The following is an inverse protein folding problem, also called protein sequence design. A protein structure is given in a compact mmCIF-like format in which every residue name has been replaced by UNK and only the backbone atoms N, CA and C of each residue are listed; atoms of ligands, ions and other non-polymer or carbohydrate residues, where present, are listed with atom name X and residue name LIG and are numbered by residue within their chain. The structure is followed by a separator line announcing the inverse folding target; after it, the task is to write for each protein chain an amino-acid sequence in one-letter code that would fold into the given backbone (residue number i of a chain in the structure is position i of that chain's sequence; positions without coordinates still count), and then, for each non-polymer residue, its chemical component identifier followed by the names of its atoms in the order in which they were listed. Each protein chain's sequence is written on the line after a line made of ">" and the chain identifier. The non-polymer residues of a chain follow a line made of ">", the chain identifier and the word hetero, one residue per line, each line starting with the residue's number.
data_IF_284953855009
#
_entry.id   IF_284953855009
#
_cell.length_a   1.000
_cell.length_b   1.000
_cell.length_c   1.000
_cell.angle_alpha   90.00
_cell.angle_beta   90.00
_cell.angle_gamma   90.00
#
_symmetry.space_group_name_H-M   'P 1'
#
loop_
_entity.id
_entity.type
_entity.pdbx_description
1 polymer ?
2 non-polymer ?
3 non-polymer ?
4 non-polymer ?
5 non-polymer ?
6 water ?
#
# COMPACT_ATOMS: atom_id res chain seq x y z
N UNK A 5 -7.91 15.80 10.89
CA UNK A 5 -7.94 15.50 12.32
C UNK A 5 -6.95 14.37 12.59
N UNK A 6 -6.88 13.95 13.85
CA UNK A 6 -6.10 12.78 14.24
C UNK A 6 -6.88 11.89 15.20
N UNK A 7 -6.54 10.61 15.20
CA UNK A 7 -7.02 9.69 16.22
C UNK A 7 -5.81 8.95 16.76
N UNK A 8 -5.85 8.61 18.05
CA UNK A 8 -4.72 7.91 18.65
C UNK A 8 -4.74 6.42 18.34
N UNK A 9 -3.58 5.89 17.98
CA UNK A 9 -3.41 4.46 17.84
C UNK A 9 -3.31 3.85 19.24
N UNK A 10 -3.34 2.53 19.33
CA UNK A 10 -3.25 1.84 20.62
C UNK A 10 -2.05 2.32 21.44
N UNK A 11 -0.92 2.54 20.77
CA UNK A 11 0.29 2.96 21.48
C UNK A 11 0.37 4.46 21.73
N UNK A 12 -0.71 5.18 21.43
CA UNK A 12 -0.75 6.60 21.67
C UNK A 12 -0.38 7.48 20.49
N UNK A 13 0.16 6.90 19.41
CA UNK A 13 0.58 7.69 18.26
C UNK A 13 -0.59 8.39 17.59
N UNK A 14 -0.50 9.71 17.39
CA UNK A 14 -1.57 10.39 16.65
C UNK A 14 -1.47 10.06 15.15
N UNK A 15 -2.57 9.57 14.58
CA UNK A 15 -2.64 9.23 13.17
C UNK A 15 -3.57 10.23 12.48
N UNK A 16 -2.99 10.98 11.54
CA UNK A 16 -3.72 12.04 10.84
C UNK A 16 -4.53 11.48 9.67
N UNK A 17 -5.71 12.03 9.47
CA UNK A 17 -6.59 11.53 8.40
C UNK A 17 -7.56 12.61 7.96
N UNK A 18 -8.20 12.38 6.82
CA UNK A 18 -9.29 13.23 6.40
C UNK A 18 -10.42 12.40 5.81
N UNK A 19 -11.64 12.89 5.96
CA UNK A 19 -12.84 12.23 5.46
C UNK A 19 -13.43 13.06 4.34
N UNK A 20 -14.00 12.39 3.36
CA UNK A 20 -14.76 13.11 2.35
C UNK A 20 -15.86 12.20 1.86
N UNK A 21 -16.80 12.76 1.11
CA UNK A 21 -17.83 11.98 0.48
C UNK A 21 -18.96 11.56 1.38
N UNK A 22 -19.77 10.64 0.88
CA UNK A 22 -20.90 10.12 1.61
C UNK A 22 -21.20 8.73 1.08
N UNK A 23 -21.82 7.90 1.91
CA UNK A 23 -22.05 6.52 1.55
C UNK A 23 -21.28 5.62 2.49
N UNK A 24 -21.28 4.30 2.21
CA UNK A 24 -20.54 3.38 3.09
C UNK A 24 -19.05 3.74 3.12
N UNK A 25 -18.38 3.44 4.23
CA UNK A 25 -16.98 3.85 4.36
C UNK A 25 -15.97 3.00 3.61
N UNK A 26 -14.98 3.69 3.05
CA UNK A 26 -13.82 3.10 2.40
C UNK A 26 -12.56 3.74 2.98
N UNK A 27 -11.60 2.92 3.39
CA UNK A 27 -10.31 3.41 3.85
C UNK A 27 -9.26 3.10 2.80
N UNK A 28 -8.49 4.11 2.42
CA UNK A 28 -7.41 3.94 1.44
C UNK A 28 -6.10 3.78 2.22
N UNK A 29 -5.35 2.72 1.91
CA UNK A 29 -4.09 2.46 2.58
C UNK A 29 -2.94 2.61 1.58
N UNK A 30 -2.06 3.56 1.82
CA UNK A 30 -0.99 3.82 0.88
C UNK A 30 0.22 2.92 1.06
N UNK A 31 1.05 2.87 0.03
CA UNK A 31 2.25 2.04 0.04
C UNK A 31 3.52 2.77 0.40
N UNK A 32 4.65 2.23 -0.02
CA UNK A 32 5.94 2.81 0.32
C UNK A 32 6.01 4.24 -0.18
N UNK A 33 6.54 5.12 0.67
CA UNK A 33 6.76 6.53 0.34
C UNK A 33 5.50 7.33 0.11
N UNK A 34 4.36 6.76 0.45
CA UNK A 34 3.10 7.46 0.30
C UNK A 34 2.75 8.27 1.53
N UNK A 35 1.95 9.31 1.33
CA UNK A 35 1.26 9.97 2.44
C UNK A 35 -0.21 10.01 2.03
N UNK A 36 -1.05 10.66 2.83
CA UNK A 36 -2.47 10.68 2.53
C UNK A 36 -2.78 11.42 1.23
N UNK A 37 -1.90 12.36 0.85
CA UNK A 37 -2.09 13.10 -0.40
C UNK A 37 -2.20 12.19 -1.61
N UNK A 38 -1.49 11.06 -1.55
CA UNK A 38 -1.43 10.14 -2.67
C UNK A 38 -2.79 9.60 -3.07
N UNK A 39 -3.67 9.49 -2.10
CA UNK A 39 -4.97 8.90 -2.34
C UNK A 39 -6.02 9.93 -2.69
N UNK A 40 -5.67 11.21 -2.58
CA UNK A 40 -6.64 12.27 -2.79
C UNK A 40 -7.32 12.24 -4.17
N UNK A 41 -6.54 12.10 -5.26
CA UNK A 41 -7.24 12.07 -6.56
C UNK A 41 -8.24 10.92 -6.66
N UNK A 42 -7.87 9.74 -6.16
CA UNK A 42 -8.81 8.62 -6.16
C UNK A 42 -10.00 8.87 -5.24
N UNK A 43 -9.69 9.38 -4.05
CA UNK A 43 -10.74 9.64 -3.05
C UNK A 43 -11.79 10.55 -3.65
N UNK A 44 -11.37 11.54 -4.41
CA UNK A 44 -12.31 12.50 -4.99
C UNK A 44 -13.22 11.84 -6.02
N UNK A 45 -12.70 10.87 -6.77
CA UNK A 45 -13.53 10.10 -7.69
C UNK A 45 -14.49 9.14 -7.00
N UNK A 46 -14.12 8.68 -5.80
CA UNK A 46 -14.94 7.74 -5.05
C UNK A 46 -15.98 8.44 -4.17
N UNK A 47 -15.73 9.71 -3.86
CA UNK A 47 -16.55 10.43 -2.88
C UNK A 47 -18.05 10.52 -3.20
N UNK A 48 -18.43 10.55 -4.49
CA UNK A 48 -19.86 10.54 -4.81
C UNK A 48 -20.55 9.24 -4.37
N UNK A 49 -19.78 8.18 -4.16
CA UNK A 49 -20.32 6.85 -3.86
C UNK A 49 -20.06 6.38 -2.43
N UNK A 50 -18.97 6.85 -1.85
CA UNK A 50 -18.50 6.35 -0.56
C UNK A 50 -18.01 7.47 0.33
N UNK A 51 -18.08 7.26 1.64
CA UNK A 51 -17.33 8.10 2.56
C UNK A 51 -15.90 7.56 2.56
N UNK A 52 -14.97 8.39 2.12
CA UNK A 52 -13.61 7.93 1.93
C UNK A 52 -12.72 8.52 3.01
N UNK A 53 -11.89 7.68 3.61
CA UNK A 53 -10.90 8.12 4.58
C UNK A 53 -9.52 7.92 4.00
N UNK A 54 -8.75 8.99 3.92
CA UNK A 54 -7.34 8.93 3.57
C UNK A 54 -6.54 9.29 4.83
N UNK A 55 -5.40 8.64 5.00
CA UNK A 55 -4.62 8.84 6.22
C UNK A 55 -3.14 8.71 5.99
N UNK A 56 -2.39 9.30 6.89
CA UNK A 56 -0.93 9.24 6.85
C UNK A 56 -0.47 8.11 7.74
N UNK A 57 0.21 7.13 7.17
CA UNK A 57 0.80 6.08 7.97
C UNK A 57 1.83 6.67 8.93
N UNK A 58 2.11 5.94 10.00
CA UNK A 58 2.98 6.51 11.03
C UNK A 58 4.34 6.95 10.48
N UNK A 59 4.82 8.07 11.01
CA UNK A 59 6.09 8.62 10.60
C UNK A 59 6.01 9.45 9.33
N UNK A 60 4.80 9.64 8.80
CA UNK A 60 4.61 10.37 7.53
C UNK A 60 3.58 11.48 7.67
N UNK A 61 3.67 12.47 6.79
CA UNK A 61 2.65 13.50 6.70
C UNK A 61 2.42 14.14 8.06
N UNK A 62 1.17 14.16 8.52
CA UNK A 62 0.87 14.81 9.79
C UNK A 62 0.75 13.83 10.94
N UNK A 63 1.10 12.57 10.69
CA UNK A 63 1.09 11.57 11.76
C UNK A 63 2.36 11.59 12.59
N UNK A 64 2.24 11.18 13.85
CA UNK A 64 3.40 11.02 14.71
C UNK A 64 4.03 9.66 14.51
N UNK A 65 4.93 9.30 15.42
CA UNK A 65 5.55 7.99 15.38
C UNK A 65 6.00 7.66 16.80
N UNK A 66 5.88 6.40 17.18
CA UNK A 66 6.31 5.96 18.51
C UNK A 66 7.19 4.71 18.37
N UNK A 67 8.51 4.87 18.55
CA UNK A 67 9.37 3.68 18.47
C UNK A 67 9.14 2.75 19.66
N UNK A 68 9.49 1.47 19.52
CA UNK A 68 10.11 0.90 18.33
C UNK A 68 9.08 0.50 17.27
N UNK A 69 9.50 0.53 16.01
CA UNK A 69 8.60 0.11 14.95
C UNK A 69 8.24 -1.37 15.12
N UNK A 70 6.99 -1.70 14.83
CA UNK A 70 6.57 -3.08 14.64
C UNK A 70 5.43 -3.05 13.65
N UNK A 71 5.33 -4.09 12.82
CA UNK A 71 4.22 -4.19 11.88
C UNK A 71 2.88 -4.12 12.64
N UNK A 72 2.82 -4.74 13.82
CA UNK A 72 1.59 -4.71 14.61
C UNK A 72 1.14 -3.28 14.91
N UNK A 73 2.08 -2.35 15.06
CA UNK A 73 1.69 -0.97 15.31
C UNK A 73 0.93 -0.40 14.11
N UNK A 74 1.36 -0.72 12.89
CA UNK A 74 0.64 -0.22 11.72
C UNK A 74 -0.72 -0.89 11.50
N UNK A 75 -0.85 -2.15 11.92
CA UNK A 75 -2.17 -2.79 11.93
C UNK A 75 -3.06 -2.04 12.93
N UNK A 76 -2.52 -1.70 14.09
CA UNK A 76 -3.27 -0.93 15.08
C UNK A 76 -3.63 0.46 14.56
N UNK A 77 -2.72 1.07 13.78
CA UNK A 77 -3.05 2.36 13.17
C UNK A 77 -4.26 2.23 12.26
N UNK A 78 -4.24 1.21 11.40
CA UNK A 78 -5.35 0.97 10.50
C UNK A 78 -6.63 0.67 11.29
N UNK A 79 -6.52 -0.08 12.38
CA UNK A 79 -7.68 -0.32 13.23
C UNK A 79 -8.29 0.99 13.76
N UNK A 80 -7.43 1.93 14.16
CA UNK A 80 -7.91 3.21 14.66
C UNK A 80 -8.61 4.01 13.56
N UNK A 81 -8.09 3.92 12.35
CA UNK A 81 -8.69 4.62 11.21
C UNK A 81 -10.03 3.99 10.81
N UNK A 82 -10.11 2.65 10.82
CA UNK A 82 -11.38 1.99 10.57
C UNK A 82 -12.40 2.41 11.64
N UNK A 83 -11.97 2.57 12.89
CA UNK A 83 -12.85 3.11 13.93
C UNK A 83 -13.30 4.53 13.59
N UNK A 84 -12.38 5.38 13.13
CA UNK A 84 -12.75 6.72 12.69
C UNK A 84 -13.78 6.67 11.57
N UNK A 85 -13.70 5.64 10.73
CA UNK A 85 -14.64 5.44 9.63
C UNK A 85 -16.00 4.92 10.09
N UNK A 86 -16.11 4.53 11.35
CA UNK A 86 -17.39 4.09 11.89
C UNK A 86 -17.32 2.76 12.58
N UNK A 87 -16.23 2.01 12.41
CA UNK A 87 -16.04 0.75 13.11
C UNK A 87 -15.86 -0.45 12.21
N UNK A 88 -16.20 -0.29 10.94
CA UNK A 88 -15.94 -1.28 9.91
C UNK A 88 -15.84 -0.54 8.59
N UNK A 89 -15.13 -1.09 7.62
CA UNK A 89 -15.03 -0.42 6.34
C UNK A 89 -14.58 -1.35 5.25
N UNK A 90 -14.85 -0.92 4.02
CA UNK A 90 -14.18 -1.48 2.85
C UNK A 90 -12.77 -0.91 2.86
N UNK A 91 -11.79 -1.66 2.35
CA UNK A 91 -10.42 -1.17 2.33
C UNK A 91 -9.84 -1.35 0.93
N UNK A 92 -9.17 -0.31 0.44
CA UNK A 92 -8.37 -0.42 -0.78
C UNK A 92 -6.92 -0.16 -0.42
N UNK A 93 -6.05 -1.14 -0.64
CA UNK A 93 -4.64 -1.02 -0.32
C UNK A 93 -3.79 -1.00 -1.57
N UNK A 94 -2.82 -0.09 -1.59
CA UNK A 94 -1.94 0.11 -2.73
C UNK A 94 -0.52 -0.38 -2.45
N UNK A 95 -0.02 -1.25 -3.33
CA UNK A 95 1.36 -1.71 -3.24
C UNK A 95 1.68 -2.28 -1.87
N UNK A 96 2.72 -1.82 -1.19
CA UNK A 96 2.99 -2.39 0.12
C UNK A 96 1.83 -2.14 1.11
N UNK A 97 1.01 -1.14 0.84
CA UNK A 97 -0.18 -0.90 1.64
C UNK A 97 -1.18 -2.03 1.45
N UNK A 98 -1.12 -2.71 0.30
CA UNK A 98 -1.93 -3.91 0.09
C UNK A 98 -1.44 -5.04 0.98
N UNK A 99 -0.13 -5.17 1.15
CA UNK A 99 0.42 -6.15 2.06
C UNK A 99 -0.07 -5.89 3.47
N UNK A 100 -0.01 -4.63 3.90
CA UNK A 100 -0.46 -4.26 5.23
C UNK A 100 -1.95 -4.58 5.39
N UNK A 101 -2.74 -4.26 4.37
CA UNK A 101 -4.17 -4.50 4.41
C UNK A 101 -4.50 -5.99 4.49
N UNK A 102 -3.77 -6.81 3.75
CA UNK A 102 -3.94 -8.25 3.80
C UNK A 102 -3.58 -8.80 5.18
N UNK A 103 -2.46 -8.35 5.74
CA UNK A 103 -2.09 -8.74 7.09
C UNK A 103 -3.17 -8.33 8.08
N UNK A 104 -3.72 -7.14 7.92
CA UNK A 104 -4.75 -6.65 8.84
C UNK A 104 -6.01 -7.51 8.74
N UNK A 105 -6.38 -7.86 7.51
CA UNK A 105 -7.55 -8.71 7.29
C UNK A 105 -7.34 -10.09 7.93
N UNK A 106 -6.14 -10.66 7.74
CA UNK A 106 -5.83 -11.96 8.30
C UNK A 106 -5.80 -11.91 9.83
N UNK A 107 -5.51 -10.74 10.38
CA UNK A 107 -5.43 -10.56 11.83
C UNK A 107 -6.79 -10.34 12.45
N UNK A 108 -7.83 -10.21 11.63
CA UNK A 108 -9.18 -10.08 12.15
C UNK A 108 -9.74 -8.67 12.27
N UNK A 109 -9.12 -7.67 11.65
CA UNK A 109 -9.73 -6.34 11.66
C UNK A 109 -11.07 -6.35 10.94
N UNK A 110 -11.98 -5.43 11.31
CA UNK A 110 -13.31 -5.39 10.69
C UNK A 110 -13.30 -4.75 9.31
N UNK A 111 -12.65 -5.45 8.38
CA UNK A 111 -12.63 -5.10 6.97
C UNK A 111 -13.69 -5.95 6.29
N UNK A 112 -14.66 -5.29 5.66
CA UNK A 112 -15.82 -6.03 5.14
C UNK A 112 -15.64 -6.46 3.68
N UNK A 113 -14.92 -5.68 2.89
CA UNK A 113 -14.53 -6.01 1.52
C UNK A 113 -13.12 -5.47 1.33
N UNK A 114 -12.29 -6.20 0.58
CA UNK A 114 -10.90 -5.79 0.43
C UNK A 114 -10.48 -5.76 -1.03
N UNK A 115 -9.91 -4.62 -1.48
CA UNK A 115 -9.34 -4.53 -2.81
C UNK A 115 -7.87 -4.16 -2.65
N UNK A 116 -7.03 -4.82 -3.44
CA UNK A 116 -5.59 -4.56 -3.39
C UNK A 116 -5.02 -4.39 -4.79
N UNK A 117 -4.13 -3.42 -4.93
CA UNK A 117 -3.49 -3.16 -6.22
C UNK A 117 -1.99 -3.47 -6.14
N UNK A 118 -1.54 -4.37 -7.00
CA UNK A 118 -0.12 -4.71 -7.14
C UNK A 118 0.61 -4.95 -5.82
N UNK A 119 0.06 -5.82 -4.96
CA UNK A 119 0.83 -6.21 -3.76
C UNK A 119 2.19 -6.81 -4.18
N UNK A 120 3.29 -6.23 -3.69
CA UNK A 120 4.61 -6.60 -4.24
C UNK A 120 5.24 -7.84 -3.62
N UNK A 121 4.46 -8.90 -3.46
CA UNK A 121 5.03 -10.19 -3.08
C UNK A 121 5.71 -10.78 -4.30
N UNK A 122 6.51 -11.82 -4.09
CA UNK A 122 7.21 -12.51 -5.17
C UNK A 122 6.86 -13.98 -5.12
N UNK A 123 6.54 -14.57 -6.27
CA UNK A 123 6.23 -16.00 -6.32
C UNK A 123 7.06 -16.78 -7.33
N UNK A 124 7.96 -16.11 -8.04
CA UNK A 124 8.75 -16.79 -9.06
C UNK A 124 10.03 -16.00 -9.39
N UNK A 125 10.91 -16.61 -10.18
CA UNK A 125 12.20 -16.03 -10.48
C UNK A 125 12.17 -14.87 -11.48
N UNK A 126 11.02 -14.56 -12.06
CA UNK A 126 10.95 -13.44 -13.00
C UNK A 126 11.14 -12.09 -12.29
N UNK A 127 11.02 -12.08 -10.97
CA UNK A 127 11.40 -10.92 -10.19
C UNK A 127 12.90 -10.95 -9.92
N UNK A 128 13.59 -9.83 -10.17
CA UNK A 128 15.03 -9.78 -9.87
C UNK A 128 15.28 -10.07 -8.38
N UNK A 129 16.36 -10.80 -8.05
CA UNK A 129 16.62 -11.02 -6.63
C UNK A 129 16.90 -9.71 -5.90
N UNK A 130 16.39 -9.59 -4.68
CA UNK A 130 16.68 -8.45 -3.83
C UNK A 130 18.06 -8.72 -3.23
N UNK A 131 18.94 -7.71 -3.23
CA UNK A 131 20.29 -7.98 -2.70
C UNK A 131 20.20 -8.48 -1.25
N UNK A 132 21.04 -9.48 -0.90
CA UNK A 132 21.01 -9.98 0.48
C UNK A 132 21.35 -8.91 1.52
N UNK A 133 22.05 -7.85 1.11
CA UNK A 133 22.41 -6.77 2.02
C UNK A 133 21.44 -5.58 1.96
N UNK A 134 20.26 -5.81 1.40
CA UNK A 134 19.30 -4.73 1.21
C UNK A 134 19.04 -3.91 2.48
N UNK A 135 18.70 -4.57 3.58
CA UNK A 135 18.38 -3.86 4.81
C UNK A 135 19.56 -3.03 5.31
N UNK A 136 20.74 -3.65 5.30
CA UNK A 136 21.96 -2.99 5.76
C UNK A 136 22.27 -1.77 4.90
N UNK A 137 22.16 -1.91 3.58
CA UNK A 137 22.50 -0.81 2.68
C UNK A 137 21.50 0.33 2.81
N UNK A 138 20.22 0.00 2.87
CA UNK A 138 19.19 1.02 3.02
C UNK A 138 19.41 1.81 4.31
N UNK A 139 19.69 1.10 5.40
CA UNK A 139 19.96 1.77 6.66
C UNK A 139 21.17 2.69 6.56
N UNK A 140 22.20 2.22 5.86
CA UNK A 140 23.44 3.00 5.73
C UNK A 140 23.20 4.30 4.95
N UNK A 141 22.42 4.20 3.88
CA UNK A 141 22.08 5.38 3.09
C UNK A 141 21.33 6.38 3.94
N UNK A 142 20.33 5.89 4.68
CA UNK A 142 19.53 6.75 5.53
C UNK A 142 20.38 7.43 6.61
N UNK A 143 21.33 6.70 7.19
CA UNK A 143 22.18 7.23 8.26
C UNK A 143 23.11 8.34 7.78
N UNK A 144 23.37 8.36 6.48
CA UNK A 144 24.22 9.39 5.87
C UNK A 144 23.38 10.55 5.36
N UNK A 145 22.06 10.45 5.51
CA UNK A 145 21.17 11.50 5.05
C UNK A 145 20.99 11.48 3.54
N UNK A 146 21.36 10.38 2.91
CA UNK A 146 21.21 10.25 1.46
C UNK A 146 19.82 9.73 1.15
N UNK A 147 18.83 10.58 1.39
CA UNK A 147 17.42 10.18 1.27
C UNK A 147 17.03 9.88 -0.16
N UNK A 148 17.50 10.71 -1.08
CA UNK A 148 17.26 10.47 -2.49
C UNK A 148 17.87 9.15 -2.92
N UNK A 149 19.09 8.88 -2.48
CA UNK A 149 19.74 7.63 -2.87
C UNK A 149 19.02 6.44 -2.23
N UNK A 150 18.46 6.62 -1.04
CA UNK A 150 17.65 5.55 -0.42
C UNK A 150 16.41 5.24 -1.24
N UNK A 151 15.74 6.27 -1.74
CA UNK A 151 14.59 6.06 -2.62
C UNK A 151 15.00 5.36 -3.90
N UNK A 152 16.09 5.81 -4.52
CA UNK A 152 16.59 5.19 -5.74
C UNK A 152 16.91 3.72 -5.51
N UNK A 153 17.52 3.42 -4.37
CA UNK A 153 17.90 2.06 -4.02
C UNK A 153 16.66 1.20 -3.82
N UNK A 154 15.70 1.71 -3.05
CA UNK A 154 14.43 1.00 -2.89
C UNK A 154 13.79 0.68 -4.25
N UNK A 155 13.71 1.68 -5.12
CA UNK A 155 13.05 1.51 -6.42
C UNK A 155 13.76 0.49 -7.30
N UNK A 156 15.08 0.61 -7.40
CA UNK A 156 15.84 -0.25 -8.30
C UNK A 156 16.13 -1.63 -7.74
N UNK A 157 16.49 -1.70 -6.46
CA UNK A 157 16.89 -2.96 -5.86
C UNK A 157 15.79 -3.59 -5.02
N UNK A 158 14.93 -2.77 -4.43
CA UNK A 158 13.85 -3.28 -3.61
C UNK A 158 12.72 -3.82 -4.46
N UNK A 159 12.29 -3.04 -5.45
CA UNK A 159 11.15 -3.45 -6.27
C UNK A 159 11.44 -3.54 -7.78
N UNK A 160 12.71 -3.52 -8.18
CA UNK A 160 13.10 -3.90 -9.52
C UNK A 160 12.73 -2.96 -10.66
N UNK A 161 12.61 -1.67 -10.38
CA UNK A 161 12.27 -0.69 -11.42
C UNK A 161 13.53 -0.39 -12.21
N UNK A 162 13.44 -0.35 -13.55
CA UNK A 162 14.64 -0.04 -14.35
C UNK A 162 15.19 1.36 -14.09
N UNK A 163 16.52 1.54 -14.22
CA UNK A 163 17.15 2.83 -13.91
C UNK A 163 16.58 4.03 -14.68
N UNK A 164 16.17 3.83 -15.92
CA UNK A 164 15.61 4.94 -16.69
C UNK A 164 14.33 5.51 -16.08
N UNK A 165 13.43 4.64 -15.61
CA UNK A 165 12.19 5.10 -15.02
C UNK A 165 12.46 5.78 -13.68
N UNK A 166 13.42 5.27 -12.92
CA UNK A 166 13.72 5.86 -11.63
C UNK A 166 14.34 7.23 -11.80
N UNK A 167 15.22 7.37 -12.78
CA UNK A 167 15.83 8.67 -13.04
C UNK A 167 14.77 9.69 -13.44
N UNK A 168 13.77 9.24 -14.19
CA UNK A 168 12.66 10.12 -14.57
C UNK A 168 11.85 10.55 -13.35
N UNK A 169 11.58 9.62 -12.43
CA UNK A 169 10.89 9.98 -11.18
C UNK A 169 11.61 11.09 -10.42
N UNK A 170 12.95 11.04 -10.45
CA UNK A 170 13.76 12.02 -9.74
C UNK A 170 13.56 13.44 -10.28
N UNK A 171 13.07 13.51 -11.51
CA UNK A 171 12.82 14.80 -12.16
C UNK A 171 11.40 15.30 -11.90
N UNK A 172 10.56 14.45 -11.31
CA UNK A 172 9.15 14.78 -11.12
C UNK A 172 8.90 15.52 -9.82
N UNK A 173 7.78 16.25 -9.75
CA UNK A 173 7.39 16.96 -8.52
C UNK A 173 7.19 16.02 -7.32
N UNK A 174 6.94 14.73 -7.56
CA UNK A 174 6.75 13.74 -6.49
C UNK A 174 7.99 13.49 -5.64
N UNK A 175 9.16 13.76 -6.20
CA UNK A 175 10.40 13.26 -5.61
C UNK A 175 10.71 13.85 -4.22
N UNK A 176 10.63 15.18 -4.04
CA UNK A 176 10.93 15.69 -2.69
C UNK A 176 10.03 15.10 -1.61
N UNK A 177 8.75 14.86 -1.91
CA UNK A 177 7.84 14.26 -0.95
C UNK A 177 8.28 12.86 -0.56
N UNK A 178 8.82 12.12 -1.53
CA UNK A 178 9.31 10.78 -1.26
C UNK A 178 10.56 10.83 -0.39
N UNK A 179 11.47 11.72 -0.73
CA UNK A 179 12.67 11.89 0.09
C UNK A 179 12.29 12.21 1.53
N UNK A 180 11.28 13.07 1.70
CA UNK A 180 10.89 13.48 3.04
C UNK A 180 10.47 12.33 3.94
N UNK A 181 9.92 11.27 3.35
CA UNK A 181 9.48 10.12 4.13
C UNK A 181 10.33 8.88 3.89
N UNK A 182 11.53 9.07 3.34
CA UNK A 182 12.41 7.93 3.08
C UNK A 182 12.78 7.14 4.34
N UNK A 183 12.77 7.79 5.50
CA UNK A 183 13.08 7.08 6.74
C UNK A 183 12.07 5.96 7.04
N UNK A 184 10.91 5.96 6.37
CA UNK A 184 9.92 4.88 6.56
C UNK A 184 10.11 3.67 5.63
N UNK A 185 11.09 3.74 4.73
CA UNK A 185 11.32 2.60 3.85
C UNK A 185 11.57 1.28 4.60
N UNK A 186 12.31 1.33 5.73
CA UNK A 186 12.46 0.08 6.49
C UNK A 186 11.14 -0.44 7.03
N UNK A 187 10.16 0.44 7.25
CA UNK A 187 8.86 0.00 7.73
C UNK A 187 8.16 -0.85 6.68
N UNK A 188 8.20 -0.39 5.43
CA UNK A 188 7.59 -1.17 4.36
C UNK A 188 8.34 -2.47 4.11
N UNK A 189 9.66 -2.47 4.30
CA UNK A 189 10.39 -3.72 4.21
C UNK A 189 9.90 -4.72 5.26
N UNK A 190 9.68 -4.23 6.48
CA UNK A 190 9.17 -5.09 7.55
C UNK A 190 7.76 -5.64 7.25
N UNK A 191 6.88 -4.79 6.72
CA UNK A 191 5.54 -5.22 6.34
C UNK A 191 5.62 -6.36 5.34
N UNK A 192 6.49 -6.22 4.34
CA UNK A 192 6.59 -7.19 3.25
C UNK A 192 7.41 -8.44 3.59
N UNK A 193 8.11 -8.43 4.71
CA UNK A 193 8.94 -9.57 5.10
C UNK A 193 10.02 -9.78 4.08
N UNK A 194 10.12 -10.98 3.53
CA UNK A 194 11.08 -11.26 2.44
C UNK A 194 10.36 -11.40 1.10
N UNK A 195 9.17 -10.84 1.05
CA UNK A 195 8.30 -10.84 -0.12
C UNK A 195 7.61 -12.15 -0.42
N UNK A 196 7.82 -13.16 0.42
CA UNK A 196 7.06 -14.37 0.24
C UNK A 196 5.65 -14.24 0.83
N UNK A 197 4.68 -14.88 0.17
CA UNK A 197 3.30 -14.79 0.64
C UNK A 197 3.07 -15.69 1.85
N UNK A 198 2.48 -15.13 2.92
CA UNK A 198 2.06 -16.00 4.04
C UNK A 198 0.76 -16.72 3.68
N UNK A 199 0.90 -17.74 2.85
CA UNK A 199 -0.21 -18.45 2.25
C UNK A 199 -1.24 -18.95 3.25
N UNK A 200 -0.77 -19.59 4.32
CA UNK A 200 -1.66 -20.14 5.35
C UNK A 200 -2.58 -19.05 5.88
N UNK A 201 -2.01 -17.89 6.20
CA UNK A 201 -2.79 -16.79 6.73
C UNK A 201 -3.76 -16.19 5.72
N UNK A 202 -3.29 -15.96 4.50
CA UNK A 202 -4.15 -15.32 3.51
C UNK A 202 -5.25 -16.26 3.04
N UNK A 203 -5.01 -17.56 3.05
CA UNK A 203 -6.07 -18.51 2.70
C UNK A 203 -7.23 -18.46 3.70
N UNK A 204 -6.98 -17.88 4.87
CA UNK A 204 -8.00 -17.82 5.92
C UNK A 204 -8.84 -16.54 5.84
N UNK A 205 -8.52 -15.67 4.90
CA UNK A 205 -9.31 -14.48 4.67
C UNK A 205 -10.58 -14.90 3.94
N UNK A 206 -11.73 -14.64 4.54
CA UNK A 206 -12.98 -15.13 3.98
C UNK A 206 -13.81 -14.05 3.29
N UNK A 207 -13.41 -12.79 3.43
CA UNK A 207 -14.23 -11.71 2.86
C UNK A 207 -14.04 -11.56 1.35
N UNK A 208 -15.01 -10.94 0.68
CA UNK A 208 -14.89 -10.67 -0.76
C UNK A 208 -13.61 -9.85 -1.00
N UNK A 209 -12.80 -10.31 -1.95
CA UNK A 209 -11.52 -9.69 -2.22
C UNK A 209 -11.32 -9.49 -3.71
N UNK A 210 -10.68 -8.37 -4.05
CA UNK A 210 -10.35 -8.03 -5.43
C UNK A 210 -8.86 -7.75 -5.53
N UNK A 211 -8.18 -8.45 -6.43
CA UNK A 211 -6.75 -8.27 -6.62
C UNK A 211 -6.55 -7.67 -8.01
N UNK A 212 -5.89 -6.52 -8.08
CA UNK A 212 -5.73 -5.82 -9.34
C UNK A 212 -4.29 -5.64 -9.71
N UNK A 213 -4.02 -5.69 -11.01
CA UNK A 213 -2.75 -5.21 -11.54
C UNK A 213 -3.04 -4.31 -12.72
N UNK A 214 -1.98 -3.72 -13.29
CA UNK A 214 -2.13 -2.73 -14.33
C UNK A 214 -1.54 -3.21 -15.64
N UNK A 215 -1.84 -2.48 -16.70
CA UNK A 215 -1.38 -2.87 -18.03
C UNK A 215 0.12 -2.82 -18.25
N UNK A 216 0.86 -2.14 -17.37
CA UNK A 216 2.32 -2.07 -17.47
C UNK A 216 3.01 -2.88 -16.37
N UNK A 217 2.26 -3.70 -15.64
CA UNK A 217 2.86 -4.48 -14.57
C UNK A 217 3.96 -5.40 -15.09
N UNK A 218 5.04 -5.52 -14.33
CA UNK A 218 6.01 -6.55 -14.71
C UNK A 218 5.42 -7.94 -14.55
N UNK A 219 5.98 -8.91 -15.28
CA UNK A 219 5.50 -10.28 -15.19
C UNK A 219 5.38 -10.77 -13.75
N UNK A 220 6.36 -10.42 -12.93
CA UNK A 220 6.34 -10.95 -11.57
C UNK A 220 5.16 -10.46 -10.75
N UNK A 221 4.72 -9.24 -11.01
CA UNK A 221 3.52 -8.71 -10.37
C UNK A 221 2.26 -9.44 -10.84
N UNK A 222 2.17 -9.73 -12.13
CA UNK A 222 1.04 -10.53 -12.62
C UNK A 222 1.00 -11.88 -11.94
N UNK A 223 2.15 -12.54 -11.82
CA UNK A 223 2.14 -13.87 -11.25
C UNK A 223 1.73 -13.85 -9.78
N UNK A 224 2.20 -12.84 -9.05
CA UNK A 224 1.79 -12.66 -7.67
C UNK A 224 0.29 -12.42 -7.56
N UNK A 225 -0.24 -11.57 -8.42
CA UNK A 225 -1.66 -11.27 -8.39
C UNK A 225 -2.49 -12.51 -8.66
N UNK A 226 -2.09 -13.28 -9.66
CA UNK A 226 -2.77 -14.51 -9.99
C UNK A 226 -2.77 -15.46 -8.80
N UNK A 227 -1.62 -15.59 -8.15
CA UNK A 227 -1.51 -16.53 -7.05
C UNK A 227 -2.36 -16.06 -5.86
N UNK A 228 -2.33 -14.78 -5.54
CA UNK A 228 -3.13 -14.27 -4.43
C UNK A 228 -4.61 -14.51 -4.70
N UNK A 229 -5.05 -14.28 -5.93
CA UNK A 229 -6.47 -14.43 -6.26
C UNK A 229 -6.90 -15.89 -6.26
N UNK A 230 -5.94 -16.79 -6.27
CA UNK A 230 -6.23 -18.22 -6.16
C UNK A 230 -6.19 -18.66 -4.68
N UNK A 231 -5.23 -18.13 -3.93
CA UNK A 231 -5.05 -18.50 -2.53
C UNK A 231 -6.20 -18.00 -1.65
N UNK A 232 -6.65 -16.79 -1.90
CA UNK A 232 -7.73 -16.21 -1.13
C UNK A 232 -9.04 -16.74 -1.70
N UNK A 233 -9.83 -17.42 -0.86
CA UNK A 233 -10.92 -18.20 -1.46
C UNK A 233 -11.97 -17.38 -2.21
N UNK A 234 -12.31 -16.21 -1.72
CA UNK A 234 -13.34 -15.45 -2.41
C UNK A 234 -12.75 -14.23 -3.11
N UNK A 235 -11.82 -14.49 -4.04
CA UNK A 235 -11.09 -13.42 -4.69
C UNK A 235 -11.18 -13.45 -6.20
N UNK A 236 -11.26 -12.26 -6.79
CA UNK A 236 -11.16 -12.15 -8.24
C UNK A 236 -9.93 -11.36 -8.62
N UNK A 237 -9.51 -11.54 -9.87
CA UNK A 237 -8.29 -10.94 -10.38
C UNK A 237 -8.62 -10.08 -11.61
N UNK A 238 -8.36 -8.79 -11.51
CA UNK A 238 -8.66 -7.87 -12.60
C UNK A 238 -7.38 -7.17 -13.07
N UNK A 239 -7.20 -7.12 -14.38
CA UNK A 239 -6.13 -6.30 -14.96
C UNK A 239 -6.75 -5.01 -15.48
N UNK A 240 -6.27 -3.88 -14.97
CA UNK A 240 -6.84 -2.59 -15.33
C UNK A 240 -6.48 -2.18 -16.75
N UNK A 241 -7.23 -1.20 -17.27
CA UNK A 241 -7.09 -0.74 -18.65
C UNK A 241 -6.32 0.58 -18.74
N UNK A 242 -5.37 0.82 -17.84
CA UNK A 242 -4.55 2.01 -17.99
C UNK A 242 -3.80 1.97 -19.31
N UNK A 243 -3.71 3.10 -19.99
CA UNK A 243 -3.12 3.14 -21.33
C UNK A 243 -1.70 3.71 -21.35
N UNK A 244 -1.18 4.08 -20.18
CA UNK A 244 0.25 4.39 -20.03
C UNK A 244 0.72 3.76 -18.72
N UNK A 245 1.97 4.02 -18.35
CA UNK A 245 2.53 3.46 -17.14
C UNK A 245 1.73 3.89 -15.91
N UNK A 246 1.36 5.17 -15.86
CA UNK A 246 0.64 5.71 -14.70
C UNK A 246 -0.81 5.25 -14.68
N UNK A 247 -1.21 4.65 -13.57
CA UNK A 247 -2.62 4.30 -13.37
C UNK A 247 -3.39 5.49 -12.81
N UNK A 248 -4.27 6.07 -13.62
CA UNK A 248 -5.04 7.24 -13.21
C UNK A 248 -6.26 6.82 -12.41
N UNK A 249 -6.83 7.77 -11.64
CA UNK A 249 -7.98 7.41 -10.80
C UNK A 249 -9.11 6.78 -11.60
N UNK A 250 -9.32 7.24 -12.83
CA UNK A 250 -10.46 6.76 -13.60
C UNK A 250 -10.28 5.34 -14.15
N UNK A 251 -9.06 4.82 -14.05
CA UNK A 251 -8.79 3.43 -14.39
C UNK A 251 -9.16 2.49 -13.23
N UNK A 252 -9.16 3.04 -12.02
CA UNK A 252 -9.37 2.27 -10.79
C UNK A 252 -10.79 2.44 -10.26
N UNK A 253 -11.26 3.69 -10.22
CA UNK A 253 -12.50 3.99 -9.51
C UNK A 253 -13.72 3.17 -9.96
N UNK A 254 -13.96 3.06 -11.28
CA UNK A 254 -15.15 2.32 -11.72
C UNK A 254 -15.11 0.86 -11.28
N UNK A 255 -13.92 0.27 -11.27
CA UNK A 255 -13.74 -1.11 -10.83
C UNK A 255 -14.02 -1.25 -9.33
N UNK A 256 -13.52 -0.30 -8.54
CA UNK A 256 -13.80 -0.28 -7.12
C UNK A 256 -15.27 -0.05 -6.83
N UNK A 257 -15.91 0.87 -7.56
CA UNK A 257 -17.31 1.13 -7.33
C UNK A 257 -18.12 -0.13 -7.56
N UNK A 258 -17.85 -0.83 -8.66
CA UNK A 258 -18.55 -2.07 -8.98
C UNK A 258 -18.33 -3.13 -7.90
N UNK A 259 -17.08 -3.30 -7.49
CA UNK A 259 -16.75 -4.35 -6.53
C UNK A 259 -17.31 -4.07 -5.14
N UNK A 260 -17.29 -2.82 -4.72
CA UNK A 260 -17.72 -2.46 -3.37
C UNK A 260 -19.24 -2.38 -3.24
N UNK A 261 -19.94 -2.12 -4.35
CA UNK A 261 -21.40 -2.01 -4.31
C UNK A 261 -22.05 -3.29 -4.79
X LIG B 1 20.71 11.40 -1.68
X LIG C 1 12.63 -5.60 -0.53
X LIG C 1 11.88 -6.02 -1.65
X LIG C 1 11.76 -4.70 0.33
X LIG C 1 10.48 -5.28 0.49
X LIG C 1 11.58 -3.37 -0.38
X LIG C 1 10.62 -2.63 0.31
X LIG D 1 -4.57 16.74 9.69
X LIG D 1 -4.36 16.58 11.20
X LIG D 1 -5.39 15.68 9.23
X LIG D 1 -3.09 17.72 11.81
X LIG E 1 2.31 -21.96 3.59
X LIG E 1 1.83 -21.17 4.81
X LIG E 1 1.79 -23.26 3.66
X LIG E 1 2.62 -19.54 4.97
X LIG F 1 5.52 -0.39 -2.88
X LIG F 1 4.70 0.11 -2.04
X LIG F 1 5.77 -1.61 -2.90
X LIG F 1 6.16 0.53 -3.87
X LIG F 1 5.51 1.79 -3.85
X LIG F 1 6.15 -0.06 -5.27
X LIG F 1 6.43 1.01 -6.29
X LIG F 1 6.47 2.23 -5.99
X LIG F 1 6.65 0.69 -7.48
#
# INVERSE_FOLDING_TARGET
>A
SNAXQTVPSSDGTPIAFERSGSGPPVVLVGGALSTRAGGAPLAERLAPHFTVICYDRRGRGDSGDTPPYAVEREIEDLAAIIDAAGGAAFVFGMSSGAGLSLLAAASGLPITRLAVFEPPYAVDDSRPPVPPDYQTRLDALLAEGRRGDAVTYFMTEGVGVPPDLVAQMQQAPMWPGMEAVAHTLPYDHAVMGDNTIPTARFASISIPTLVMDGGASPAWIRHTAQELADTIPNARYVTLENQTHTVAPDAIAPVLVEFFTR
>B hetero
1 CL CL
>C hetero
1 GOL C1 O1 C2 O2 C3 O3
>D hetero
1 BME C1 C2 O1 S2
>E hetero
1 BME C1 C2 O1 S2
>F hetero
1 MLT C1 O1 O2 C2 O3 C3 C4 O4 O5
#
